data_IF_336856131157
#
_entry.id   IF_336856131157
#
_cell.length_a   1.000
_cell.length_b   1.000
_cell.length_c   1.000
_cell.angle_alpha   90.00
_cell.angle_beta   90.00
_cell.angle_gamma   90.00
#
_symmetry.space_group_name_H-M   'P 1'
#
loop_
_entity.id
_entity.type
_entity.pdbx_description
1 polymer ?
#
# COMPACT_ATOMS: atom_id res chain seq x y z
N UNK A 1 -25.71 -6.64 -29.13
CA UNK A 1 -24.10 -6.73 -29.51
C UNK A 1 -23.43 -7.65 -28.07
N UNK A 2 -22.98 -8.70 -28.80
CA UNK A 2 -22.93 -10.11 -28.56
C UNK A 2 -21.49 -9.78 -27.82
N UNK A 3 -21.62 -10.22 -26.39
CA UNK A 3 -20.82 -9.67 -25.14
C UNK A 3 -19.69 -10.85 -24.54
N UNK A 4 -19.14 -11.18 -25.68
CA UNK A 4 -18.21 -12.15 -25.42
C UNK A 4 -16.43 -11.59 -25.94
N UNK A 5 -16.61 -10.59 -26.50
CA UNK A 5 -14.91 -10.05 -27.06
C UNK A 5 -14.98 -8.43 -26.90
N UNK A 6 -14.17 -8.72 -26.15
CA UNK A 6 -13.11 -7.30 -25.98
C UNK A 6 -12.53 -7.57 -24.55
N UNK A 7 -11.69 -8.61 -23.54
CA UNK A 7 -10.58 -8.59 -23.10
C UNK A 7 -9.78 -7.94 -23.71
N UNK A 8 -8.66 -6.62 -23.11
CA UNK A 8 -8.56 -5.54 -23.52
C UNK A 8 -9.24 -4.46 -24.32
N UNK A 9 -10.09 -4.38 -23.11
CA UNK A 9 -10.32 -2.63 -23.52
C UNK A 9 -9.34 -1.59 -22.91
N UNK A 10 -8.15 -1.49 -23.83
CA UNK A 10 -7.20 -0.37 -23.78
C UNK A 10 -7.80 0.94 -22.76
N UNK A 11 -8.83 1.49 -23.74
CA UNK A 11 -9.34 2.57 -23.17
C UNK A 11 -9.75 2.89 -21.50
N UNK A 12 -10.54 1.72 -21.37
CA UNK A 12 -10.85 1.46 -19.84
C UNK A 12 -9.53 0.99 -18.67
N UNK A 13 -8.76 0.42 -19.54
CA UNK A 13 -7.57 0.46 -18.18
C UNK A 13 -6.50 1.73 -18.72
N UNK A 14 -6.48 2.50 -19.65
CA UNK A 14 -6.68 4.13 -19.48
C UNK A 14 -6.59 4.90 -18.67
N UNK A 15 -7.89 4.55 -18.74
CA UNK A 15 -8.68 5.45 -17.47
C UNK A 15 -8.38 5.11 -15.83
N UNK A 16 -8.15 3.47 -15.54
CA UNK A 16 -7.58 3.11 -14.75
C UNK A 16 -6.19 3.90 -14.31
N UNK A 17 -5.11 3.50 -15.23
CA UNK A 17 -4.28 3.95 -14.96
C UNK A 17 -3.90 5.37 -14.64
N UNK A 18 -4.36 6.13 -15.74
CA UNK A 18 -4.52 7.50 -15.30
C UNK A 18 -5.14 8.20 -14.04
N UNK A 19 -6.42 7.64 -13.12
CA UNK A 19 -6.65 7.84 -11.93
C UNK A 19 -5.82 7.32 -10.73
N UNK A 20 -5.44 6.20 -11.04
CA UNK A 20 -4.26 5.91 -10.29
C UNK A 20 -3.11 6.56 -10.31
N UNK A 21 -2.40 7.20 -11.41
CA UNK A 21 -1.55 8.04 -11.55
C UNK A 21 -1.66 9.20 -10.64
N UNK A 22 -2.92 9.71 -10.65
CA UNK A 22 -3.09 11.05 -10.59
C UNK A 22 -3.14 10.82 -8.55
N UNK A 23 -3.42 9.20 -8.69
CA UNK A 23 -3.45 9.26 -6.85
C UNK A 23 -2.10 9.37 -6.52
N UNK A 24 -1.43 8.90 -6.82
CA UNK A 24 -0.19 8.37 -6.43
C UNK A 24 0.50 10.15 -6.53
N UNK A 25 0.46 10.40 -7.62
CA UNK A 25 0.99 12.01 -7.49
C UNK A 25 0.42 13.14 -6.34
N UNK A 26 -0.95 12.70 -6.25
CA UNK A 26 -1.64 13.56 -4.76
C UNK A 26 -0.89 13.23 -3.72
N UNK A 27 -0.90 11.64 -3.65
CA UNK A 27 -0.13 11.05 -2.47
C UNK A 27 1.27 11.42 -1.82
N UNK A 28 2.23 11.97 -2.86
CA UNK A 28 3.35 12.25 -2.61
C UNK A 28 3.18 14.08 -2.58
N UNK A 29 2.02 14.86 -2.94
CA UNK A 29 2.47 16.56 -3.18
C UNK A 29 1.53 16.26 -1.91
N UNK A 30 1.16 15.38 -1.10
CA UNK A 30 0.74 16.01 0.59
C UNK A 30 1.70 16.56 1.55
N UNK A 31 2.90 16.12 1.38
CA UNK A 31 4.09 16.49 2.27
C UNK A 31 4.40 18.01 1.80
N UNK A 32 4.12 18.27 0.86
CA UNK A 32 4.32 19.42 0.43
C UNK A 32 3.42 20.64 1.05
N UNK A 33 1.91 20.27 1.24
CA UNK A 33 0.91 21.05 1.83
C UNK A 33 1.43 21.02 3.87
N UNK A 34 2.45 20.19 3.96
CA UNK A 34 2.91 20.25 5.47
C UNK A 34 3.91 21.28 5.85
N UNK A 35 4.50 21.85 4.57
CA UNK A 35 5.65 22.61 4.31
C UNK A 35 5.17 24.10 4.99
N UNK A 36 3.51 24.51 5.00
CA UNK A 36 2.62 25.35 4.89
C UNK A 36 2.64 25.73 6.22
N UNK A 37 3.45 25.25 7.42
CA UNK A 37 3.63 25.68 8.89
C UNK A 37 2.25 25.99 9.74
N UNK A 38 1.74 25.11 10.29
CA UNK A 38 0.66 25.11 11.28
C UNK A 38 0.60 24.06 12.44
N UNK A 39 1.05 23.72 13.28
CA UNK A 39 0.74 22.32 13.98
C UNK A 39 -0.22 21.67 14.03
N UNK A 40 -1.37 22.23 14.50
CA UNK A 40 -2.94 21.38 14.14
C UNK A 40 -2.97 21.08 12.86
N UNK A 41 -2.42 21.90 11.31
CA UNK A 41 -3.18 21.23 10.52
C UNK A 41 -2.53 20.36 9.82
N UNK A 42 -0.65 20.10 10.37
CA UNK A 42 -0.33 18.62 9.46
C UNK A 42 -0.75 17.38 9.66
N UNK A 43 -1.38 17.25 10.78
CA UNK A 43 -2.71 16.30 10.61
C UNK A 43 -3.55 16.18 10.10
N UNK A 44 -4.35 17.22 10.08
CA UNK A 44 -5.57 17.58 9.15
C UNK A 44 -5.80 17.07 7.91
N UNK A 45 -4.21 18.04 7.29
CA UNK A 45 -4.30 18.29 5.81
C UNK A 45 -4.26 16.89 5.01
N UNK A 46 -2.97 15.74 5.37
CA UNK A 46 -3.13 14.83 4.74
C UNK A 46 -4.20 13.43 5.22
N UNK A 47 -5.07 13.69 5.97
CA UNK A 47 -6.40 13.60 6.60
C UNK A 47 -7.62 13.69 5.26
N UNK A 48 -7.48 14.99 5.21
CA UNK A 48 -8.40 15.59 4.02
C UNK A 48 -7.92 15.47 2.84
N UNK A 49 -6.44 15.41 2.66
CA UNK A 49 -6.13 15.06 1.18
C UNK A 49 -6.05 12.97 1.06
N UNK A 50 -6.39 12.63 1.91
CA UNK A 50 -6.79 11.23 2.38
C UNK A 50 -7.81 10.84 1.74
N UNK A 51 -8.65 11.45 2.28
CA UNK A 51 -10.30 11.00 2.91
C UNK A 51 -11.14 12.05 1.53
N UNK A 52 -10.65 13.05 0.89
CA UNK A 52 -11.70 14.33 0.58
C UNK A 52 -11.29 14.34 -0.86
N UNK A 53 -9.54 13.94 -0.92
CA UNK A 53 -9.47 14.77 -2.47
C UNK A 53 -9.14 13.40 -3.22
N UNK A 54 -8.46 12.41 -2.51
CA UNK A 54 -8.21 10.93 -3.39
C UNK A 54 -9.13 9.90 -3.47
N UNK A 55 -10.86 10.01 -2.61
CA UNK A 55 -11.55 8.61 -2.57
C UNK A 55 -12.33 9.87 -3.86
N UNK A 56 -12.55 11.05 -4.25
CA UNK A 56 -13.22 11.25 -5.46
C UNK A 56 -12.69 10.72 -6.61
N UNK A 57 -11.27 10.70 -6.71
CA UNK A 57 -10.84 10.29 -7.59
C UNK A 57 -10.78 8.55 -8.11
N UNK A 58 -11.20 7.50 -7.26
CA UNK A 58 -11.65 6.34 -7.37
C UNK A 58 -13.36 6.34 -8.51
N UNK A 59 -14.06 7.85 -7.24
CA UNK A 59 -15.56 7.61 -8.10
C UNK A 59 -15.64 8.07 -9.16
N UNK A 60 -14.58 9.09 -9.27
CA UNK A 60 -14.64 9.74 -10.97
C UNK A 60 -14.13 8.72 -11.98
N UNK A 61 -13.13 7.63 -11.86
CA UNK A 61 -13.13 6.58 -12.57
C UNK A 61 -13.59 5.54 -12.53
N UNK A 62 -14.64 5.05 -11.64
CA UNK A 62 -16.11 4.32 -11.51
C UNK A 62 -16.70 4.64 -12.77
N UNK A 63 -17.12 6.42 -11.98
CA UNK A 63 -18.18 6.65 -13.23
C UNK A 63 -17.53 6.63 -14.78
N UNK A 64 -16.32 7.38 -14.95
CA UNK A 64 -15.48 7.14 -16.12
C UNK A 64 -15.99 5.62 -17.03
N UNK A 65 -15.35 4.91 -16.28
CA UNK A 65 -15.67 3.40 -16.81
C UNK A 65 -17.32 3.18 -17.43
N UNK A 66 -18.41 3.94 -16.91
CA UNK A 66 -19.63 3.57 -17.06
C UNK A 66 -20.19 2.40 -16.30
N UNK A 67 -19.88 2.14 -14.90
CA UNK A 67 -19.85 0.98 -13.70
C UNK A 67 -21.40 1.84 -13.39
N UNK A 68 -22.41 1.22 -13.67
CA UNK A 68 -23.78 1.41 -13.45
C UNK A 68 -24.20 0.99 -12.32
N UNK A 69 -24.25 1.33 -10.91
CA UNK A 69 -24.29 0.19 -9.94
C UNK A 69 -23.97 1.00 -8.37
N UNK A 70 -23.94 0.29 -7.06
CA UNK A 70 -23.89 0.97 -5.67
C UNK A 70 -22.34 0.83 -5.79
N UNK A 71 -22.00 1.61 -5.72
CA UNK A 71 -20.02 1.85 -5.69
C UNK A 71 -19.82 1.05 -4.42
N UNK A 72 -20.49 0.77 -3.30
CA UNK A 72 -19.96 0.33 -2.22
C UNK A 72 -19.26 -1.21 -2.65
N UNK A 73 -20.54 -2.11 -3.68
CA UNK A 73 -20.21 -2.77 -3.49
C UNK A 73 -19.81 -3.39 -4.33
N UNK A 74 -19.29 -2.88 -5.42
CA UNK A 74 -18.29 -2.47 -6.66
C UNK A 74 -16.66 -2.07 -6.29
N UNK A 75 -16.65 -1.39 -5.02
CA UNK A 75 -15.69 -1.11 -4.38
C UNK A 75 -15.10 -2.51 -3.80
N UNK A 76 -16.45 -3.39 -3.29
CA UNK A 76 -15.90 -4.56 -2.28
C UNK A 76 -15.78 -4.44 -0.82
N UNK A 77 -16.49 -2.92 -0.46
CA UNK A 77 -16.90 -2.68 1.07
C UNK A 77 -17.57 -3.46 1.73
N UNK A 78 -18.80 -3.89 0.59
CA UNK A 78 -19.42 -4.69 0.89
C UNK A 78 -18.97 -6.66 1.25
N UNK A 79 -17.75 -6.96 1.46
CA UNK A 79 -17.07 -7.79 1.74
C UNK A 79 -17.53 -8.38 2.86
N UNK A 80 -17.33 -9.86 3.27
CA UNK A 80 -17.25 -10.08 5.05
C UNK A 80 -16.14 -9.25 5.87
N UNK A 81 -16.71 -8.38 6.66
CA UNK A 81 -15.72 -7.40 7.52
C UNK A 81 -15.06 -8.43 8.41
N UNK A 82 -16.31 -9.93 8.93
CA UNK A 82 -15.88 -10.78 9.97
C UNK A 82 -14.46 -11.45 9.55
N UNK A 83 -14.38 -11.52 8.12
CA UNK A 83 -13.41 -12.31 7.94
C UNK A 83 -12.10 -11.31 7.97
N UNK A 84 -12.38 -10.18 7.76
CA UNK A 84 -11.08 -9.05 8.03
C UNK A 84 -10.56 -9.21 9.26
N UNK A 85 -11.68 -8.92 9.86
CA UNK A 85 -11.06 -8.96 11.64
C UNK A 85 -10.48 -10.06 11.80
N UNK A 86 -10.86 -11.27 11.63
CA UNK A 86 -10.48 -12.83 11.43
C UNK A 86 -8.51 -12.96 10.97
N UNK A 87 -8.55 -12.39 9.90
CA UNK A 87 -7.27 -12.41 9.15
C UNK A 87 -6.45 -11.20 9.79
N UNK A 88 -7.04 -10.24 10.16
CA UNK A 88 -6.39 -8.91 10.80
C UNK A 88 -5.95 -9.91 12.78
N UNK A 89 -6.82 -9.89 13.21
CA UNK A 89 -6.34 -10.51 14.25
C UNK A 89 -5.48 -11.72 14.40
N UNK A 90 -5.33 -12.75 13.52
CA UNK A 90 -4.36 -13.79 13.42
C UNK A 90 -2.53 -12.88 13.53
N UNK A 91 -2.93 -11.83 12.29
CA UNK A 91 -1.62 -11.22 12.30
C UNK A 91 -1.29 -10.26 13.61
N UNK A 92 -2.19 -9.88 14.07
CA UNK A 92 -1.83 -8.92 15.27
C UNK A 92 -1.88 -10.15 16.48
N UNK A 93 -2.09 -11.01 16.64
CA UNK A 93 -1.61 -11.91 17.65
C UNK A 93 -0.26 -12.57 17.24
N UNK A 94 0.39 -12.82 15.89
CA UNK A 94 1.62 -13.44 15.25
C UNK A 94 2.66 -11.96 15.67
N UNK A 95 2.43 -10.77 15.45
CA UNK A 95 3.16 -9.67 16.27
C UNK A 95 3.25 -9.59 17.09
N UNK A 96 2.00 -10.35 18.24
CA UNK A 96 2.60 -10.13 19.46
C UNK A 96 3.31 -11.14 19.90
N UNK A 97 3.32 -12.20 19.35
CA UNK A 97 4.09 -13.33 19.56
C UNK A 97 5.58 -13.77 19.14
N UNK A 98 5.78 -12.36 18.24
CA UNK A 98 7.09 -12.07 17.75
C UNK A 98 7.39 -10.70 18.61
N UNK A 99 7.06 -10.18 19.70
CA UNK A 99 7.17 -9.36 20.87
C UNK A 99 7.02 -7.84 20.17
N UNK A 100 6.66 -7.93 18.99
CA UNK A 100 6.64 -6.51 18.40
C UNK A 100 5.63 -5.52 18.84
N UNK A 101 4.79 -5.72 19.93
CA UNK A 101 3.98 -5.17 20.51
C UNK A 101 3.78 -5.28 22.04
N UNK A 102 5.54 -4.33 22.23
CA UNK A 102 5.56 -4.41 24.06
C UNK A 102 4.32 -3.29 25.24
N UNK A 103 4.63 -4.09 26.17
CA UNK A 103 3.14 -3.76 27.00
C UNK A 103 2.94 -2.38 27.06
N UNK A 104 3.44 -1.49 26.57
CA UNK A 104 4.20 0.13 26.57
C UNK A 104 3.32 0.62 25.26
N UNK A 105 3.67 -0.46 24.32
CA UNK A 105 2.73 -0.23 22.76
C UNK A 105 1.11 0.28 23.03
N UNK A 106 0.71 -1.18 23.91
CA UNK A 106 -0.84 -1.01 24.51
C UNK A 106 -1.36 0.02 25.19
N UNK A 107 -0.68 0.45 25.84
CA UNK A 107 -1.14 1.95 27.08
C UNK A 107 -1.17 3.03 26.38
N UNK A 108 0.01 3.15 24.91
CA UNK A 108 0.16 4.07 23.76
C UNK A 108 -0.97 4.15 23.14
N UNK A 109 -1.39 3.05 22.68
CA UNK A 109 -2.50 2.80 21.89
C UNK A 109 -3.68 3.45 22.24
N UNK A 110 -3.97 4.10 23.31
CA UNK A 110 -4.93 3.88 24.37
C UNK A 110 -5.42 5.45 23.77
N UNK A 111 -4.21 6.33 23.45
CA UNK A 111 -3.90 7.75 22.32
C UNK A 111 -4.54 7.29 21.02
N UNK A 112 -6.03 7.36 21.52
CA UNK A 112 -6.87 7.03 19.73
C UNK A 112 -6.72 7.71 18.71
N UNK A 113 -6.20 8.95 18.49
CA UNK A 113 -6.19 9.93 17.56
C UNK A 113 -5.21 9.20 16.81
N UNK A 114 -3.57 8.49 16.69
CA UNK A 114 -2.88 7.96 15.59
C UNK A 114 -3.43 7.37 14.83
N UNK A 115 -3.82 5.80 15.96
CA UNK A 115 -4.56 4.97 14.96
C UNK A 115 -5.62 4.70 14.04
N UNK A 116 -7.11 6.03 14.43
CA UNK A 116 -7.59 6.23 13.57
C UNK A 116 -7.31 6.95 12.31
N UNK A 117 -6.50 7.48 12.61
CA UNK A 117 -5.38 8.51 11.79
C UNK A 117 -5.04 7.62 10.21
N UNK A 118 -4.19 6.44 10.88
CA UNK A 118 -3.58 5.11 9.69
C UNK A 118 -4.20 4.55 9.61
N UNK A 119 -5.53 4.18 10.15
CA UNK A 119 -6.53 2.79 9.59
C UNK A 119 -6.70 3.95 8.42
N UNK A 120 -7.52 4.86 8.35
CA UNK A 120 -7.61 5.84 7.17
C UNK A 120 -6.96 6.10 5.94
N UNK A 121 -5.51 6.33 6.26
CA UNK A 121 -4.63 6.52 5.55
C UNK A 121 -4.75 5.03 4.64
N UNK A 122 -4.20 3.70 5.55
CA UNK A 122 -4.72 2.90 4.95
C UNK A 122 -5.82 2.14 4.12
N UNK A 123 -7.14 2.74 4.71
CA UNK A 123 -8.43 2.29 4.05
C UNK A 123 -8.14 3.07 2.79
N UNK A 124 -7.99 4.19 2.54
CA UNK A 124 -8.07 4.83 0.94
C UNK A 124 -6.48 4.25 0.45
N UNK A 125 -5.13 3.74 0.48
CA UNK A 125 -4.23 3.59 0.16
C UNK A 125 -4.86 2.01 -0.51
N UNK A 126 -5.38 1.38 0.25
CA UNK A 126 -6.40 0.30 -0.26
C UNK A 126 -7.39 -0.04 -1.20
N UNK A 127 -7.98 0.95 -1.24
CA UNK A 127 -9.11 1.49 -1.56
C UNK A 127 -8.62 1.83 -3.43
N UNK A 128 -7.58 2.70 -3.10
CA UNK A 128 -6.83 2.76 -4.66
C UNK A 128 -6.16 1.29 -5.11
N UNK A 129 -5.44 1.55 -4.56
CA UNK A 129 -4.65 -0.16 -5.07
C UNK A 129 -5.11 -1.14 -5.59
N UNK A 130 -6.13 -2.01 -4.33
CA UNK A 130 -6.68 -2.99 -4.36
C UNK A 130 -8.21 -2.50 -4.72
N UNK A 131 -8.76 -2.45 -4.43
CA UNK A 131 -10.37 -2.51 -4.50
C UNK A 131 -10.80 -1.32 -6.65
N UNK A 132 -9.91 -0.30 -6.95
CA UNK A 132 -10.03 0.29 -7.77
C UNK A 132 -8.37 -0.17 -8.99
N UNK A 133 -7.36 -0.10 -8.60
CA UNK A 133 -5.91 -0.90 -9.73
C UNK A 133 -6.17 -2.14 -10.11
N UNK A 134 -6.29 -2.83 -9.04
CA UNK A 134 -5.53 -4.54 -9.00
C UNK A 134 -7.20 -5.20 -9.99
N UNK A 135 -7.97 -4.68 -8.94
CA UNK A 135 -9.26 -4.85 -9.09
C UNK A 135 -9.65 -5.25 -10.76
N UNK A 136 -9.56 -3.78 -11.17
CA UNK A 136 -10.12 -3.41 -12.94
C UNK A 136 -9.12 -3.79 -13.79
N UNK A 137 -8.00 -3.45 -13.46
CA UNK A 137 -6.59 -4.26 -14.29
C UNK A 137 -6.84 -5.67 -14.77
N UNK A 138 -7.18 -6.56 -13.41
CA UNK A 138 -7.59 -7.79 -13.30
C UNK A 138 -8.60 -8.14 -14.23
N UNK A 139 -9.72 -7.51 -13.86
CA UNK A 139 -10.97 -7.50 -14.87
C UNK A 139 -11.23 -7.07 -16.24
N UNK A 140 -10.13 -6.23 -16.72
CA UNK A 140 -9.66 -5.70 -18.25
C UNK A 140 -9.08 -6.37 -19.17
N UNK A 141 -7.93 -7.18 -18.53
CA UNK A 141 -6.91 -8.00 -18.82
C UNK A 141 -7.27 -9.05 -18.71
N UNK A 142 -6.12 -10.18 -19.55
CA UNK A 142 -5.97 -11.18 -19.16
C UNK A 142 -4.70 -11.96 -18.49
N UNK A 143 -4.45 -10.55 -17.59
CA UNK A 143 -2.83 -10.75 -17.30
C UNK A 143 -2.54 -11.77 -15.94
N UNK A 144 -1.96 -12.68 -15.68
CA UNK A 144 -1.47 -12.78 -14.82
C UNK A 144 -1.13 -12.08 -13.40
N UNK A 145 -1.30 -12.42 -12.29
CA UNK A 145 -0.82 -11.78 -11.01
C UNK A 145 0.12 -10.88 -11.09
N UNK A 146 1.31 -11.92 -11.17
CA UNK A 146 2.40 -11.32 -11.43
C UNK A 146 2.82 -9.89 -12.72
N UNK A 147 2.07 -10.06 -13.68
CA UNK A 147 2.27 -8.92 -14.62
C UNK A 147 1.51 -8.19 -14.35
N UNK A 148 0.61 -8.35 -13.62
CA UNK A 148 -0.20 -6.68 -13.03
C UNK A 148 0.59 -6.08 -11.80
N UNK A 149 1.26 -6.78 -11.11
CA UNK A 149 2.28 -6.07 -9.79
C UNK A 149 3.40 -5.80 -10.59
N UNK A 150 4.12 -5.62 -11.82
CA UNK A 150 4.97 -5.52 -11.98
C UNK A 150 4.20 -4.27 -12.96
N UNK A 151 3.32 -4.17 -13.06
CA UNK A 151 2.74 -2.79 -14.10
C UNK A 151 2.38 -1.98 -12.76
N UNK A 152 2.08 -2.37 -11.77
CA UNK A 152 1.93 -1.59 -10.27
C UNK A 152 3.32 -0.61 -10.30
N UNK A 153 4.50 -1.33 -9.88
CA UNK A 153 5.53 -1.15 -9.50
C UNK A 153 6.00 -0.22 -10.78
N UNK A 154 5.65 -0.20 -11.70
CA UNK A 154 6.64 0.50 -12.99
C UNK A 154 5.54 2.23 -13.08
N UNK A 155 4.36 1.84 -12.57
CA UNK A 155 3.40 3.13 -12.74
C UNK A 155 3.94 4.21 -11.36
N UNK A 156 4.47 3.20 -9.89
CA UNK A 156 4.41 3.77 -8.79
C UNK A 156 5.96 4.72 -8.94
N UNK A 157 6.71 3.50 -9.28
CA UNK A 157 8.61 4.16 -9.92
C UNK A 157 8.57 5.28 -10.68
N UNK A 158 7.39 5.06 -12.12
CA UNK A 158 7.24 6.89 -12.75
C UNK A 158 6.92 7.57 -11.95
N UNK A 159 6.01 7.44 -11.59
CA UNK A 159 5.48 8.75 -10.57
C UNK A 159 6.63 9.41 -9.23
N UNK A 160 7.08 8.26 -9.03
CA UNK A 160 8.07 8.97 -7.86
C UNK A 160 8.67 9.76 -8.06
N UNK A 161 9.91 8.89 -9.64
CA UNK A 161 11.00 9.54 -10.40
C UNK A 161 10.24 10.97 -10.75
N UNK A 162 9.40 11.40 -11.21
CA UNK A 162 8.64 12.36 -11.60
C UNK A 162 8.29 13.41 -10.69
N UNK A 163 7.83 12.87 -9.27
CA UNK A 163 7.73 14.24 -8.12
C UNK A 163 9.09 14.18 -7.66
N UNK A 164 10.18 13.46 -7.37
CA UNK A 164 10.97 13.64 -6.72
C UNK A 164 11.83 14.65 -7.97
N UNK A 165 11.58 14.34 -9.15
CA UNK A 165 12.38 15.82 -10.09
C UNK A 165 11.74 17.19 -10.03
N UNK A 166 10.35 17.25 -9.72
CA UNK A 166 9.38 18.35 -9.69
C UNK A 166 10.22 18.98 -7.98
N UNK A 167 10.33 18.18 -6.69
CA UNK A 167 10.56 19.00 -5.77
C UNK A 167 12.09 19.23 -6.06
N UNK A 168 12.63 18.80 -6.49
CA UNK A 168 14.42 19.13 -6.65
C UNK A 168 14.28 20.70 -7.36
N UNK A 169 13.79 20.76 -8.47
CA UNK A 169 13.41 21.73 -9.46
C UNK A 169 12.95 22.93 -8.81
N UNK A 170 11.98 22.79 -7.32
CA UNK A 170 11.45 24.13 -6.72
C UNK A 170 11.59 24.15 -5.36
N UNK A 171 13.46 23.19 -5.36
CA UNK A 171 14.11 23.78 -3.85
C UNK A 171 14.79 23.47 -3.80
N UNK A 172 15.70 24.66 -4.78
CA UNK A 172 17.58 24.80 -4.16
C UNK A 172 18.07 24.66 -3.30
N UNK A 173 17.50 24.52 -2.31
CA UNK A 173 18.05 24.37 -0.46
C UNK A 173 18.36 23.18 -0.49
N UNK A 174 17.15 22.20 -1.28
CA UNK A 174 17.65 20.73 -1.31
C UNK A 174 18.67 20.09 -2.20
N UNK A 175 18.46 21.31 -3.50
CA UNK A 175 19.28 20.36 -4.83
C UNK A 175 20.91 21.03 -4.01
N UNK A 176 21.03 22.28 -3.26
CA UNK A 176 22.40 22.67 -2.79
C UNK A 176 22.87 21.28 -1.33
N UNK A 177 22.27 21.19 -0.85
CA UNK A 177 21.74 20.18 0.17
C UNK A 177 22.44 18.88 -0.47
N UNK A 178 22.31 18.24 -1.80
CA UNK A 178 21.98 17.05 -2.17
C UNK A 178 23.58 17.15 -2.89
N UNK A 179 23.86 18.39 -3.52
CA UNK A 179 25.37 18.68 -3.93
C UNK A 179 26.59 18.38 -2.75
N UNK A 180 25.95 18.93 -1.60
CA UNK A 180 27.08 18.61 -0.03
C UNK A 180 26.91 17.71 0.54
N UNK A 181 26.01 17.11 -0.11
CA UNK A 181 25.90 15.41 0.68
C UNK A 181 26.53 14.75 -0.24
N UNK A 182 27.02 14.82 -1.99
CA UNK A 182 27.66 14.35 -2.91
C UNK A 182 29.04 14.57 -1.79
N UNK A 183 29.25 15.64 -2.00
CA UNK A 183 30.81 15.98 -1.14
C UNK A 183 31.16 15.24 0.23
N UNK A 184 29.96 15.25 1.34
CA UNK A 184 30.28 14.36 2.04
C UNK A 184 30.55 12.75 1.86
N UNK A 185 29.64 12.19 0.77
CA UNK A 185 29.69 10.75 -0.06
C UNK A 185 31.30 10.48 -0.45
N UNK A 186 32.17 11.64 -0.47
CA UNK A 186 33.52 11.57 -0.92
C UNK A 186 34.78 11.19 0.01
N UNK A 187 33.85 11.82 1.46
CA UNK A 187 34.97 11.79 2.89
C UNK A 187 34.07 10.29 3.59
N UNK A 188 33.24 9.85 3.13
CA UNK A 188 32.84 8.38 4.16
C UNK A 188 33.56 7.03 3.16
N UNK A 189 33.82 6.58 4.18
CA UNK A 189 34.53 5.14 3.53
C UNK A 189 33.64 4.44 2.96
N UNK A 190 34.14 3.75 1.87
CA UNK A 190 33.74 2.70 1.21
C UNK A 190 32.35 1.80 1.75
N UNK A 191 32.96 1.58 2.77
CA UNK A 191 31.89 0.27 3.86
C UNK A 191 30.71 0.84 4.38
N UNK A 192 30.47 2.52 4.55
CA UNK A 192 29.74 3.26 5.06
C UNK A 192 27.93 3.27 3.98
N UNK A 193 29.11 3.92 2.75
CA UNK A 193 28.43 3.82 1.82
C UNK A 193 27.94 2.76 1.06
N UNK A 194 28.60 1.52 0.79
CA UNK A 194 28.20 0.22 1.02
C UNK A 194 26.58 -0.23 1.83
N UNK A 195 26.78 0.19 3.11
CA UNK A 195 25.97 0.21 3.90
C UNK A 195 24.72 0.74 3.72
N UNK A 196 24.71 2.38 3.45
CA UNK A 196 23.37 2.71 3.23
C UNK A 196 23.03 2.64 1.79
N UNK A 197 23.64 2.03 0.46
CA UNK A 197 23.37 1.46 -0.57
C UNK A 197 22.52 0.18 0.21
N UNK A 198 22.96 -0.40 0.50
CA UNK A 198 22.56 -2.12 0.87
C UNK A 198 20.96 -1.81 1.99
N UNK A 199 20.88 -0.71 3.04
CA UNK A 199 19.92 0.16 3.90
C UNK A 199 18.64 0.17 2.38
N UNK A 200 18.72 1.28 1.89
CA UNK A 200 17.71 1.29 0.63
C UNK A 200 17.16 0.25 0.20
N UNK A 201 18.10 -0.70 -0.56
CA UNK A 201 17.70 -1.57 -1.38
C UNK A 201 16.84 -2.59 -0.48
N UNK A 202 17.32 -2.68 1.01
CA UNK A 202 16.54 -2.99 1.97
C UNK A 202 15.01 -2.99 1.99
N UNK A 203 14.89 -1.47 2.27
CA UNK A 203 13.52 -0.76 2.30
C UNK A 203 12.79 -1.55 1.34
N UNK A 204 13.65 -1.30 0.22
CA UNK A 204 12.54 -1.12 -1.53
C UNK A 204 12.54 -2.64 -1.35
N UNK A 205 12.96 -4.02 -1.31
CA UNK A 205 12.22 -4.69 -0.98
C UNK A 205 11.51 -5.29 -0.17
N UNK A 206 11.38 -4.78 1.00
CA UNK A 206 10.41 -5.01 1.88
C UNK A 206 9.20 -4.55 1.64
N UNK A 207 9.27 -3.05 1.18
CA UNK A 207 7.87 -2.58 0.42
C UNK A 207 7.26 -3.48 -0.60
N UNK A 208 8.15 -3.61 -1.06
CA UNK A 208 7.82 -4.42 -2.50
C UNK A 208 7.27 -5.88 -2.09
N UNK A 209 7.90 -6.74 -0.85
CA UNK A 209 7.21 -8.13 -0.22
C UNK A 209 6.09 -7.73 -0.24
N UNK A 210 5.61 -6.71 1.01
CA UNK A 210 4.60 -6.24 1.97
C UNK A 210 3.60 -5.77 0.19
N UNK A 211 3.14 -5.25 -0.29
CA UNK A 211 3.02 -5.27 -1.39
C UNK A 211 2.10 -6.43 -1.80
N UNK A 212 3.11 -7.41 -2.80
CA UNK A 212 3.09 -8.15 -3.22
C UNK A 212 2.00 -9.43 -2.49
N UNK A 213 2.55 -9.92 -0.85
CA UNK A 213 1.40 -10.45 -0.12
C UNK A 213 -0.12 -9.60 -0.07
N UNK A 214 -0.07 -8.55 0.18
CA UNK A 214 -1.32 -7.64 0.17
C UNK A 214 -2.09 -7.82 -1.48
N UNK A 215 -1.66 -7.73 -2.22
CA UNK A 215 -2.02 -8.06 -3.60
C UNK A 215 -2.37 -9.80 -3.19
N UNK A 216 -1.57 -10.98 -3.05
CA UNK A 216 -1.95 -12.13 -3.01
C UNK A 216 -3.21 -12.34 -1.96
N UNK A 217 -2.93 -11.67 -1.27
CA UNK A 217 -4.04 -12.26 0.04
C UNK A 217 -5.49 -11.40 -0.41
N UNK A 218 -5.18 -10.45 -1.39
CA UNK A 218 -6.80 -9.75 -1.93
C UNK A 218 -7.73 -10.66 -2.71
N UNK A 219 -6.52 -11.44 -3.77
CA UNK A 219 -6.69 -12.59 -4.58
C UNK A 219 -7.43 -13.46 -3.65
N UNK A 220 -6.53 -14.42 -2.79
CA UNK A 220 -7.10 -15.44 -2.25
C UNK A 220 -8.27 -15.17 -1.51
N UNK A 221 -8.76 -14.08 -0.75
CA UNK A 221 -9.84 -14.02 0.16
C UNK A 221 -10.76 -13.26 -0.82
N UNK A 222 -11.10 -13.65 -2.48
CA UNK A 222 -11.96 -13.43 -3.59
C UNK A 222 -12.15 -11.65 -3.22
N UNK A 223 -11.12 -11.12 -3.41
CA UNK A 223 -11.26 -9.87 -3.34
C UNK A 223 -11.92 -8.95 -2.26
N UNK A 224 -11.81 -9.73 -1.07
CA UNK A 224 -12.29 -9.16 -0.19
C UNK A 224 -11.36 -8.15 0.65
N UNK A 225 -12.14 -6.85 0.42
CA UNK A 225 -11.39 -5.76 0.87
C UNK A 225 -11.27 -5.23 2.46
N UNK A 226 -12.08 -5.91 3.05
CA UNK A 226 -11.24 -5.53 4.76
C UNK A 226 -10.17 -6.56 5.30
N UNK A 227 -9.84 -7.53 4.72
CA UNK A 227 -8.87 -8.50 4.73
C UNK A 227 -7.37 -7.90 4.62
N UNK A 228 -7.46 -7.19 3.49
CA UNK A 228 -6.47 -6.65 3.02
C UNK A 228 -5.79 -5.24 4.15
N UNK A 229 -7.42 -4.47 4.53
CA UNK A 229 -7.13 -3.23 5.04
C UNK A 229 -6.69 -3.77 6.48
N UNK A 230 -7.34 -4.97 6.90
CA UNK A 230 -6.68 -5.31 8.53
C UNK A 230 -5.33 -5.92 8.20
N UNK A 231 -5.16 -6.48 7.67
CA UNK A 231 -3.79 -7.24 7.42
C UNK A 231 -2.69 -6.21 7.48
N UNK A 232 -2.99 -4.83 6.36
CA UNK A 232 -2.17 -4.04 6.35
C UNK A 232 -2.40 -2.83 7.40
N UNK A 233 -3.21 -2.88 8.01
CA UNK A 233 -3.04 -2.05 9.22
C UNK A 233 -2.22 -3.04 10.07
N UNK A 234 -2.19 -3.85 10.90
CA UNK A 234 -0.99 -4.80 11.45
C UNK A 234 0.44 -5.04 11.00
N UNK A 235 0.12 -4.93 9.43
CA UNK A 235 2.10 -4.64 9.32
C UNK A 235 2.52 -3.49 9.38
N UNK A 236 1.72 -2.18 8.93
CA UNK A 236 2.04 -0.79 8.94
C UNK A 236 2.31 -0.51 10.76
N UNK A 237 1.34 -0.98 11.98
CA UNK A 237 2.06 -0.57 12.94
C UNK A 237 3.05 -1.53 13.97
N UNK A 238 3.26 -2.90 12.90
CA UNK A 238 4.70 -3.64 13.32
C UNK A 238 5.59 -2.72 13.11
N UNK A 239 5.66 -2.31 11.28
CA UNK A 239 6.37 -2.00 10.84
C UNK A 239 7.14 -0.32 11.68
N UNK A 240 6.14 0.50 12.02
CA UNK A 240 6.34 1.34 12.75
C UNK A 240 7.24 1.52 14.37
N UNK A 241 6.73 0.35 15.42
CA UNK A 241 7.04 -0.15 15.80
C UNK A 241 9.13 -0.64 15.81
N UNK A 242 8.90 -1.56 14.54
CA UNK A 242 10.57 -1.80 14.57
C UNK A 242 11.07 -0.91 14.18
N UNK A 243 11.17 0.18 13.45
CA UNK A 243 12.17 1.58 13.30
C UNK A 243 12.07 2.25 14.50
N UNK A 244 11.48 2.13 15.53
CA UNK A 244 11.87 2.92 16.61
C UNK A 244 12.61 2.18 17.98
N UNK A 245 12.69 1.01 17.58
CA UNK A 245 13.46 0.45 18.83
C UNK A 245 14.35 -0.76 18.88
N UNK A 246 14.25 -1.77 17.59
CA UNK A 246 15.31 -2.94 16.65
C UNK A 246 15.66 -2.34 15.81
N UNK A 247 17.07 -1.72 15.94
CA UNK A 247 18.25 -1.99 14.56
C UNK A 247 18.07 -3.01 13.87
N UNK A 248 17.36 -4.08 13.79
CA UNK A 248 17.28 -5.53 13.18
C UNK A 248 15.76 -4.97 12.45
N UNK A 249 15.97 -4.68 11.16
CA UNK A 249 14.39 -3.95 10.74
C UNK A 249 14.05 -5.14 9.37
N UNK A 250 14.23 -6.24 9.03
CA UNK A 250 14.28 -7.29 8.25
C UNK A 250 13.96 -8.53 8.58
N UNK A 251 13.82 -8.66 9.65
CA UNK A 251 13.39 -10.68 9.60
C UNK A 251 11.89 -10.35 10.16
N UNK A 252 11.35 -9.29 10.56
CA UNK A 252 10.22 -9.38 11.42
C UNK A 252 9.05 -9.16 10.11
N UNK A 253 8.94 -8.41 9.40
CA UNK A 253 7.57 -8.51 8.88
C UNK A 253 7.52 -9.73 7.73
N UNK A 254 8.65 -10.58 7.32
CA UNK A 254 8.88 -11.28 6.54
C UNK A 254 8.23 -12.54 7.46
N UNK A 255 8.49 -12.85 8.83
CA UNK A 255 7.64 -13.55 9.61
C UNK A 255 5.89 -13.39 9.39
N UNK A 256 5.39 -12.20 9.24
CA UNK A 256 4.40 -11.72 9.56
C UNK A 256 3.42 -12.13 8.34
N UNK A 257 4.69 -12.00 7.21
CA UNK A 257 4.12 -12.10 5.39
C UNK A 257 3.85 -13.73 5.80
N UNK A 258 4.87 -14.36 6.07
CA UNK A 258 5.05 -16.07 6.31
C UNK A 258 3.53 -16.16 7.24
N UNK A 259 3.65 -16.04 7.96
CA UNK A 259 2.44 -15.97 9.25
C UNK A 259 0.94 -15.90 8.15
N UNK A 260 0.59 -14.57 7.55
CA UNK A 260 -0.24 -14.35 6.76
C UNK A 260 -0.67 -15.43 5.54
N UNK A 261 0.84 -15.84 5.23
CA UNK A 261 0.21 -16.78 4.20
C UNK A 261 -0.26 -18.37 4.43
N UNK A 262 0.59 -18.98 5.41
CA UNK A 262 0.66 -20.09 6.29
C UNK A 262 -0.94 -20.41 7.14
N UNK A 263 -1.29 -19.10 7.01
CA UNK A 263 -2.95 -19.24 7.93
C UNK A 263 -3.94 -19.05 7.11
N UNK A 264 -3.39 -18.47 5.61
CA UNK A 264 -4.30 -18.27 4.52
C UNK A 264 -4.57 -19.76 4.31
N UNK A 265 -3.27 -20.51 4.07
CA UNK A 265 -3.30 -21.62 3.34
C UNK A 265 -3.84 -22.62 4.18
N UNK A 266 -3.63 -22.81 5.40
CA UNK A 266 -4.38 -24.00 6.23
C UNK A 266 -5.72 -23.21 6.24
N UNK A 267 -6.25 -21.92 6.62
CA UNK A 267 -7.75 -21.76 6.42
C UNK A 267 -8.57 -22.10 5.29
N UNK A 268 -7.76 -21.96 4.07
CA UNK A 268 -8.60 -22.68 2.81
C UNK A 268 -8.49 -24.49 2.39
N UNK A 269 -7.21 -24.84 3.56
CA UNK A 269 -7.28 -26.25 3.13
C UNK A 269 -8.40 -26.88 3.98
N UNK A 270 -8.45 -26.45 5.29
CA UNK A 270 -9.06 -26.79 6.08
C UNK A 270 -10.91 -26.80 5.52
N UNK A 271 -10.89 -25.60 5.00
CA UNK A 271 -12.71 -25.57 4.04
C UNK A 271 -12.55 -26.22 2.41
N UNK A 272 -11.67 -26.44 2.07
CA UNK A 272 -11.61 -27.45 1.01
C UNK A 272 -11.27 -26.74 -0.19
N UNK A 273 -10.89 -24.93 -0.24
CA UNK A 273 -11.01 -23.98 -1.04
C UNK A 273 -9.75 -24.20 -1.96
N UNK A 274 -10.03 -24.03 -3.04
CA UNK A 274 -8.80 -24.19 -4.13
C UNK A 274 -7.84 -22.79 -3.17
N UNK A 275 -6.82 -22.53 -3.80
CA UNK A 275 -5.83 -21.45 -4.28
C UNK A 275 -6.07 -20.35 -5.39
N UNK A 276 -6.32 -19.19 -5.50
CA UNK A 276 -6.82 -18.27 -6.64
C UNK A 276 -5.78 -18.30 -7.24
N UNK A 277 -4.55 -18.15 -6.94
CA UNK A 277 -3.07 -17.89 -8.19
C UNK A 277 -3.08 -18.92 -8.76
N UNK A 278 -3.58 -20.09 -8.83
CA UNK A 278 -3.36 -21.35 -10.13
C UNK A 278 -4.24 -20.69 -11.08
N UNK A 279 -5.43 -20.14 -10.78
CA UNK A 279 -6.41 -19.80 -12.07
C UNK A 279 -5.67 -18.71 -12.55
N UNK A 280 -4.62 -17.47 -12.37
CA UNK A 280 -3.89 -16.58 -12.77
C UNK A 280 -2.80 -16.66 -12.85
N UNK A 281 -1.91 -17.93 -13.66
CA UNK A 281 -1.13 -18.34 -14.51
C UNK A 281 -1.42 -18.59 -15.98
#
# INVERSE_FOLDING_TARGET
MTATDLKNNYRNIRIVVLCFAIYILLKWFSPFLIVLDYDFIQILIPFIISGIVIFPIVVIGYKLLGDKGNYLQVLGIKGNIKEGLVAGGVLFLAAWVFSLFPLSFLQNLMYVKSLFYIFINIFVVELCTRAFFFRKISSYTKWGFFRIILFYIAIYLAVAIVTISVILLFNKDILSGISSYFKLMQIFSIDVLLQEILSVIGIFLMLLLTEIFLFWLYMEWNFNFWVVVFAHLVLTLANDLTFEFLSIEIPISILLIATGVIGTVLYKQRKGLPLEVKRFW
#
